data_IF_646656039764
#
_entry.id   IF_646656039764
#
_cell.length_a   1.000
_cell.length_b   1.000
_cell.length_c   1.000
_cell.angle_alpha   90.00
_cell.angle_beta   90.00
_cell.angle_gamma   90.00
#
_symmetry.space_group_name_H-M   'P 1'
#
loop_
_entity.id
_entity.type
_entity.pdbx_description
1 polymer ?
#
# COMPACT_ATOMS: atom_id res chain seq x y z
N UNK A 1 -13.10 52.40 -23.12
CA UNK A 1 -14.58 52.45 -23.22
C UNK A 1 -14.65 51.35 -23.39
N UNK A 2 -15.11 50.46 -22.71
CA UNK A 2 -15.89 49.53 -21.71
C UNK A 2 -17.09 48.99 -23.16
N UNK A 3 -17.96 47.87 -22.38
CA UNK A 3 -18.38 47.11 -21.37
C UNK A 3 -18.00 45.48 -21.73
N UNK A 4 -18.17 45.35 -20.58
CA UNK A 4 -18.62 44.58 -19.47
C UNK A 4 -20.45 43.97 -19.86
N UNK A 5 -20.55 42.66 -19.87
CA UNK A 5 -21.39 42.23 -19.78
C UNK A 5 -21.50 40.42 -18.86
N UNK A 6 -22.15 40.86 -17.68
CA UNK A 6 -22.63 39.91 -16.72
C UNK A 6 -23.47 39.45 -17.26
N UNK A 7 -23.48 37.35 -16.94
CA UNK A 7 -24.93 37.20 -16.98
C UNK A 7 -24.73 36.07 -15.55
N UNK A 8 -25.23 36.11 -14.54
CA UNK A 8 -26.02 35.68 -13.75
C UNK A 8 -27.06 34.72 -14.06
N UNK A 9 -26.74 33.15 -13.86
CA UNK A 9 -28.53 32.52 -13.53
C UNK A 9 -28.55 31.25 -12.49
N UNK A 10 -29.13 31.41 -11.20
CA UNK A 10 -29.10 30.98 -10.58
C UNK A 10 -30.71 30.42 -10.58
N UNK A 11 -31.51 29.50 -9.76
CA UNK A 11 -32.68 28.61 -9.76
C UNK A 11 -33.05 27.57 -10.98
N UNK A 12 -33.04 26.48 -10.65
CA UNK A 12 -34.31 25.70 -9.76
C UNK A 12 -34.01 24.24 -8.84
N UNK A 13 -34.56 24.73 -7.55
CA UNK A 13 -34.55 23.67 -6.83
C UNK A 13 -36.25 23.14 -6.67
N UNK A 14 -36.18 21.50 -7.04
CA UNK A 14 -38.00 21.54 -7.27
C UNK A 14 -37.68 19.83 -6.15
N UNK A 15 -37.88 20.14 -5.16
CA UNK A 15 -38.63 19.04 -4.08
C UNK A 15 -39.13 17.85 -4.85
N UNK A 16 -38.60 16.88 -4.43
CA UNK A 16 -39.63 15.48 -4.61
C UNK A 16 -39.30 14.40 -3.66
N UNK A 17 -40.51 14.02 -2.30
CA UNK A 17 -40.58 13.72 -1.08
C UNK A 17 -41.17 11.90 -1.73
N UNK A 18 -40.88 10.97 -0.42
CA UNK A 18 -41.69 9.71 -0.29
C UNK A 18 -40.53 8.67 -1.29
N UNK A 19 -40.22 7.56 -0.81
CA UNK A 19 -40.74 6.17 -0.31
C UNK A 19 -40.03 5.58 0.62
N UNK A 20 -40.22 4.89 1.91
CA UNK A 20 -39.60 4.38 2.22
C UNK A 20 -39.76 2.72 2.16
N UNK A 21 -39.25 2.21 2.13
CA UNK A 21 -39.56 0.31 2.17
C UNK A 21 -38.66 -0.28 2.88
N UNK A 22 -39.48 -0.69 4.16
CA UNK A 22 -39.53 -1.36 5.06
C UNK A 22 -38.98 -2.91 4.73
N UNK A 23 -37.66 -3.62 4.90
CA UNK A 23 -37.22 -4.72 4.79
C UNK A 23 -36.91 -5.28 6.04
N UNK A 24 -37.77 -5.73 6.64
CA UNK A 24 -36.79 -6.84 8.14
C UNK A 24 -36.79 -8.25 6.97
N UNK A 25 -36.03 -8.74 7.00
CA UNK A 25 -35.61 -10.27 6.68
C UNK A 25 -34.80 -10.62 7.45
N UNK A 26 -34.74 -11.42 8.59
CA UNK A 26 -34.52 -12.74 9.07
C UNK A 26 -32.73 -13.23 8.51
N UNK A 27 -32.39 -12.99 9.56
CA UNK A 27 -31.10 -13.83 9.95
C UNK A 27 -31.07 -15.33 10.05
N UNK A 28 -31.24 -16.16 9.09
CA UNK A 28 -30.65 -18.00 8.99
C UNK A 28 -29.15 -18.34 9.33
N UNK A 29 -28.88 -18.70 10.34
CA UNK A 29 -27.46 -19.36 10.81
C UNK A 29 -27.84 -20.19 9.97
N UNK A 30 -27.04 -20.86 8.75
CA UNK A 30 -26.66 -22.35 8.29
C UNK A 30 -24.89 -22.72 8.88
N UNK A 31 -25.65 -23.42 9.46
CA UNK A 31 -24.16 -24.70 10.06
C UNK A 31 -23.85 -25.15 9.35
N UNK A 32 -22.04 -24.79 8.92
CA UNK A 32 -21.42 -26.04 8.01
C UNK A 32 -21.20 -27.06 8.76
N UNK A 33 -21.66 -27.91 8.80
CA UNK A 33 -20.99 -29.51 9.45
C UNK A 33 -19.61 -30.10 8.86
N UNK A 34 -18.62 -29.69 8.54
CA UNK A 34 -17.48 -30.44 7.94
C UNK A 34 -17.84 -31.69 8.45
N UNK A 35 -18.21 -32.41 7.56
CA UNK A 35 -17.40 -34.33 8.05
C UNK A 35 -16.25 -34.09 7.60
N UNK A 36 -15.47 -34.71 8.00
CA UNK A 36 -14.17 -35.69 7.87
C UNK A 36 -14.56 -36.96 7.80
N UNK A 37 -13.82 -37.75 6.98
CA UNK A 37 -13.92 -39.26 6.82
C UNK A 37 -12.88 -39.81 7.66
N UNK A 38 -13.29 -40.73 8.32
CA UNK A 38 -12.27 -41.88 9.52
C UNK A 38 -11.01 -42.89 8.56
N UNK A 39 -10.00 -42.75 8.97
CA UNK A 39 -9.15 -42.99 8.24
C UNK A 39 -8.40 -44.27 9.17
N UNK A 40 -8.77 -45.24 9.21
CA UNK A 40 -8.03 -46.80 9.54
C UNK A 40 -7.08 -46.81 9.35
N UNK A 41 -6.15 -46.69 11.07
CA UNK A 41 -5.13 -46.86 10.97
C UNK A 41 -4.50 -48.24 11.07
N UNK A 42 -4.08 -48.93 10.19
CA UNK A 42 -3.28 -50.55 10.23
C UNK A 42 -2.46 -50.34 11.48
N UNK A 43 -2.30 -51.84 12.12
CA UNK A 43 -1.98 -52.34 12.92
C UNK A 43 -0.53 -52.55 12.80
N UNK A 44 0.67 -51.90 13.05
CA UNK A 44 1.77 -52.07 13.46
C UNK A 44 2.34 -51.96 14.63
N UNK A 45 1.58 -52.72 15.49
CA UNK A 45 2.15 -52.75 16.77
C UNK A 45 2.81 -54.26 17.30
N UNK A 46 4.28 -53.77 17.32
CA UNK A 46 5.02 -55.24 18.22
C UNK A 46 6.92 -54.51 17.41
N UNK A 47 7.06 -53.32 17.60
CA UNK A 47 8.75 -53.39 18.18
C UNK A 47 9.46 -52.35 18.85
N UNK A 48 8.03 -51.32 19.42
CA UNK A 48 8.51 -50.02 19.66
C UNK A 48 8.90 -50.31 21.45
N UNK A 49 8.81 -50.95 22.14
CA UNK A 49 9.03 -51.22 23.61
C UNK A 49 10.47 -51.48 24.46
N UNK A 50 11.99 -51.34 23.52
CA UNK A 50 12.36 -51.50 24.21
C UNK A 50 13.72 -50.28 23.57
N UNK A 51 13.43 -48.93 23.32
CA UNK A 51 14.31 -48.31 23.45
C UNK A 51 13.44 -46.73 23.87
N UNK A 52 12.38 -46.78 24.90
CA UNK A 52 11.87 -45.74 25.60
C UNK A 52 12.70 -45.41 26.72
N UNK A 53 13.33 -46.75 27.61
CA UNK A 53 13.53 -46.70 28.74
C UNK A 53 15.16 -46.05 28.93
N UNK A 54 15.88 -45.73 28.36
CA UNK A 54 17.24 -44.83 27.80
C UNK A 54 16.89 -43.77 27.97
N UNK A 55 15.82 -43.25 26.55
CA UNK A 55 15.92 -42.06 26.20
C UNK A 55 15.11 -41.02 27.60
N UNK A 56 14.31 -41.50 28.33
CA UNK A 56 13.52 -40.56 29.62
C UNK A 56 14.35 -40.21 30.48
N UNK A 57 15.40 -40.83 30.86
CA UNK A 57 16.71 -40.49 31.69
C UNK A 57 17.49 -39.61 31.57
N UNK A 58 18.09 -39.44 30.23
CA UNK A 58 19.14 -38.54 29.76
C UNK A 58 18.15 -37.19 29.22
N UNK A 59 16.73 -37.20 29.33
CA UNK A 59 15.98 -35.70 29.34
C UNK A 59 15.81 -34.89 30.36
N UNK A 60 15.53 -36.02 31.31
CA UNK A 60 15.21 -35.22 33.11
C UNK A 60 16.29 -34.41 33.32
N UNK A 61 18.01 -35.53 33.45
CA UNK A 61 18.98 -34.67 34.14
C UNK A 61 19.59 -32.82 33.16
N UNK A 62 18.94 -32.86 32.12
CA UNK A 62 19.56 -31.79 30.99
C UNK A 62 18.70 -30.58 31.02
N UNK A 63 17.24 -31.00 31.54
CA UNK A 63 16.45 -29.83 31.63
C UNK A 63 16.20 -29.35 32.64
N UNK A 64 16.73 -29.52 34.22
CA UNK A 64 16.87 -29.12 35.16
C UNK A 64 18.22 -28.61 35.61
N UNK A 65 19.64 -28.27 34.59
CA UNK A 65 20.67 -27.45 34.87
C UNK A 65 20.24 -26.14 33.67
N UNK A 66 19.85 -26.15 32.69
CA UNK A 66 19.19 -25.51 31.95
C UNK A 66 18.75 -24.07 32.65
N UNK A 67 17.08 -24.25 33.39
CA UNK A 67 16.30 -23.56 33.85
C UNK A 67 16.98 -22.63 35.37
N UNK A 68 18.37 -23.24 35.51
CA UNK A 68 18.84 -22.41 36.78
C UNK A 68 19.83 -21.34 36.34
N UNK A 69 20.30 -21.45 35.25
CA UNK A 69 21.29 -20.37 35.22
C UNK A 69 20.42 -19.15 34.37
N UNK A 70 19.30 -19.23 33.64
CA UNK A 70 18.78 -18.16 32.67
C UNK A 70 17.89 -17.19 33.89
N UNK A 71 17.65 -17.62 35.14
CA UNK A 71 16.91 -17.27 35.94
C UNK A 71 17.45 -15.50 35.93
N UNK A 72 18.67 -15.53 36.11
CA UNK A 72 19.37 -14.05 37.15
C UNK A 72 19.31 -13.06 36.18
N UNK A 73 19.40 -13.09 34.54
CA UNK A 73 19.48 -12.27 33.42
C UNK A 73 18.53 -11.81 33.29
N UNK A 74 17.39 -12.04 34.05
CA UNK A 74 15.69 -11.51 33.59
C UNK A 74 15.50 -9.94 34.59
N UNK A 75 16.10 -9.37 35.65
CA UNK A 75 16.11 -8.59 36.36
C UNK A 75 17.09 -7.23 36.41
N UNK A 76 17.80 -6.59 35.17
CA UNK A 76 18.78 -5.53 35.28
C UNK A 76 18.31 -5.09 34.03
N UNK A 77 16.88 -4.86 33.70
CA UNK A 77 16.85 -3.98 32.63
C UNK A 77 15.53 -3.32 32.72
N UNK A 78 15.31 -2.75 33.76
CA UNK A 78 14.15 -2.01 34.28
C UNK A 78 13.88 -0.21 34.09
N UNK A 79 15.00 0.11 33.34
CA UNK A 79 14.78 1.58 32.70
C UNK A 79 13.14 2.15 32.82
N UNK A 80 12.36 2.83 33.41
CA UNK A 80 11.14 3.21 33.39
C UNK A 80 11.66 4.60 32.31
N UNK A 81 11.32 4.52 31.33
CA UNK A 81 11.38 6.46 30.21
C UNK A 81 10.67 7.23 31.61
N UNK A 82 11.51 8.00 31.75
CA UNK A 82 10.32 9.36 33.04
C UNK A 82 9.66 9.75 32.33
N UNK A 83 8.42 9.70 31.71
CA UNK A 83 7.46 10.29 30.94
C UNK A 83 7.21 11.81 31.85
N UNK A 84 7.74 12.30 31.09
CA UNK A 84 7.47 14.08 31.41
C UNK A 84 6.56 14.32 30.74
N UNK A 85 5.34 15.14 31.47
CA UNK A 85 3.89 15.21 31.07
C UNK A 85 4.52 16.23 29.98
N UNK A 86 4.31 16.31 28.83
CA UNK A 86 4.05 17.03 27.30
C UNK A 86 2.98 17.51 27.60
N UNK A 87 2.15 17.79 28.12
CA UNK A 87 0.44 18.56 28.16
C UNK A 87 0.85 18.88 26.42
N UNK A 88 0.72 18.68 25.84
CA UNK A 88 0.38 18.87 23.90
C UNK A 88 0.05 17.49 23.09
N UNK A 89 -1.10 16.86 23.71
CA UNK A 89 -1.68 15.31 23.11
C UNK A 89 -1.24 15.42 21.53
N UNK A 90 -1.28 16.44 20.99
CA UNK A 90 -1.80 16.83 19.37
C UNK A 90 -0.57 17.02 18.92
N UNK A 91 0.58 16.41 18.92
CA UNK A 91 2.06 16.55 18.34
C UNK A 91 1.79 15.69 16.76
N UNK A 92 2.53 16.55 15.37
CA UNK A 92 2.57 15.92 14.15
C UNK A 92 2.97 14.44 14.26
N UNK A 93 4.03 14.18 15.06
CA UNK A 93 4.43 12.28 15.21
C UNK A 93 3.03 11.61 15.62
N UNK A 94 2.47 12.45 16.74
CA UNK A 94 1.79 11.70 16.85
C UNK A 94 -0.06 11.38 15.81
N UNK A 95 0.22 12.39 15.43
CA UNK A 95 -0.98 12.58 14.08
C UNK A 95 -0.88 11.35 13.40
N UNK A 96 0.38 11.04 12.87
CA UNK A 96 0.90 10.37 11.66
C UNK A 96 0.82 8.68 12.02
N UNK A 97 0.85 8.74 13.73
CA UNK A 97 0.97 6.89 14.02
C UNK A 97 -0.69 6.80 14.21
N UNK A 98 -1.61 7.79 14.99
CA UNK A 98 -2.64 7.34 14.50
C UNK A 98 -3.17 6.97 13.23
N UNK A 99 -3.05 7.94 12.00
CA UNK A 99 -3.33 7.42 10.84
C UNK A 99 -2.76 6.44 10.35
N UNK A 100 -1.34 5.53 10.82
CA UNK A 100 -1.01 4.79 10.40
C UNK A 100 -1.66 3.35 10.33
N UNK A 101 -2.09 4.10 12.30
CA UNK A 101 -2.68 2.56 12.83
C UNK A 101 -4.19 2.25 11.83
N UNK A 102 -4.45 3.56 11.91
CA UNK A 102 -5.83 3.39 10.92
C UNK A 102 -6.35 2.50 10.03
N UNK A 103 -4.91 3.15 9.06
CA UNK A 103 -4.60 2.26 7.76
C UNK A 103 -4.29 0.92 8.28
N UNK A 104 -3.32 0.36 8.86
CA UNK A 104 -2.93 -0.23 8.93
C UNK A 104 -4.49 -2.03 9.65
N UNK A 105 -4.88 -1.23 10.29
CA UNK A 105 -6.56 -1.67 10.93
C UNK A 105 -7.46 -2.37 9.66
N UNK A 106 -7.62 -1.09 9.12
CA UNK A 106 -8.68 -1.62 7.80
C UNK A 106 -8.05 -1.83 6.90
N UNK A 107 -6.67 -2.31 6.57
CA UNK A 107 -5.94 -3.19 5.69
C UNK A 107 -6.38 -1.76 4.21
N UNK A 108 -6.29 -0.42 4.40
CA UNK A 108 -6.18 0.70 3.54
C UNK A 108 -5.57 0.78 2.81
N UNK A 109 -4.00 0.35 3.07
CA UNK A 109 -2.39 1.05 3.29
C UNK A 109 -2.40 0.93 1.31
N UNK A 110 -1.39 1.80 1.12
CA UNK A 110 -1.11 2.30 -0.74
C UNK A 110 0.24 1.37 -0.57
N UNK A 111 -0.24 -0.19 -1.83
CA UNK A 111 0.54 -1.09 -2.31
C UNK A 111 1.64 -0.30 -3.26
N UNK A 112 1.52 0.79 -3.36
CA UNK A 112 2.52 1.10 -4.60
C UNK A 112 3.56 2.01 -4.03
N UNK A 113 4.05 1.79 -2.36
CA UNK A 113 5.05 3.01 -1.34
C UNK A 113 5.26 2.06 -0.77
N UNK A 114 6.29 2.27 -0.13
CA UNK A 114 6.52 1.78 1.02
C UNK A 114 6.99 3.47 2.45
N UNK A 115 6.79 2.85 3.48
CA UNK A 115 7.13 4.07 4.72
C UNK A 115 8.40 3.61 4.74
N UNK A 116 9.05 4.95 4.85
CA UNK A 116 10.76 4.68 5.43
C UNK A 116 11.01 4.56 6.79
N UNK A 117 11.51 3.29 7.54
CA UNK A 117 11.92 3.07 8.98
C UNK A 117 12.49 4.36 9.48
N UNK A 118 11.30 5.46 10.86
CA UNK A 118 12.46 5.85 11.40
C UNK A 118 11.56 7.56 11.21
N UNK A 119 11.31 7.36 9.48
CA UNK A 119 10.61 8.84 9.14
C UNK A 119 9.52 8.57 8.76
N UNK A 120 8.18 9.02 9.70
CA UNK A 120 7.20 9.05 10.01
C UNK A 120 6.29 9.73 8.82
N UNK A 121 6.68 11.01 8.31
CA UNK A 121 6.43 11.36 6.76
C UNK A 121 7.46 11.10 5.16
N UNK A 122 7.85 10.35 5.20
CA UNK A 122 8.60 9.61 3.94
C UNK A 122 7.97 8.10 3.88
N UNK A 123 7.77 8.31 2.30
CA UNK A 123 7.70 7.16 1.85
C UNK A 123 8.63 6.56 0.29
N UNK A 124 8.86 5.91 0.04
CA UNK A 124 9.90 5.73 -1.13
C UNK A 124 9.22 4.34 -1.91
N UNK A 125 9.35 4.87 -2.90
CA UNK A 125 9.45 3.38 -3.95
C UNK A 125 10.40 2.85 -4.18
N UNK A 126 10.63 2.00 -4.96
CA UNK A 126 11.87 1.40 -5.87
C UNK A 126 13.03 1.85 -6.76
N UNK A 127 12.19 2.76 -7.10
CA UNK A 127 13.04 4.19 -8.05
C UNK A 127 13.64 4.89 -7.00
N UNK A 128 12.82 5.44 -5.83
CA UNK A 128 13.29 6.40 -5.08
C UNK A 128 14.64 6.20 -4.38
N UNK A 129 14.15 4.59 -3.82
CA UNK A 129 15.24 4.03 -3.06
C UNK A 129 16.67 3.77 -3.65
N UNK A 130 16.54 3.32 -4.96
CA UNK A 130 17.55 3.37 -6.03
C UNK A 130 18.22 4.42 -6.02
N UNK A 131 17.70 5.53 -6.59
CA UNK A 131 18.30 6.85 -6.48
C UNK A 131 19.09 7.67 -5.08
N UNK A 132 18.54 7.07 -4.09
CA UNK A 132 18.30 7.90 -2.94
C UNK A 132 20.15 7.38 -2.13
N UNK A 133 20.34 5.52 -3.09
CA UNK A 133 21.48 5.03 -3.13
C UNK A 133 22.46 5.69 -3.42
N UNK A 134 22.35 6.04 -5.07
CA UNK A 134 23.24 6.84 -5.71
C UNK A 134 23.57 8.03 -5.41
N UNK A 135 23.26 8.76 -4.99
CA UNK A 135 22.79 10.20 -4.80
C UNK A 135 24.09 10.74 -4.02
N UNK A 136 24.84 11.41 -4.73
CA UNK A 136 26.15 12.08 -4.31
C UNK A 136 26.11 13.53 -3.53
N UNK A 137 25.35 14.01 -3.72
CA UNK A 137 25.60 15.33 -3.49
C UNK A 137 24.23 15.51 -2.11
N UNK A 138 24.41 16.54 -0.92
CA UNK A 138 23.26 16.86 -0.64
C UNK A 138 22.24 17.78 -0.90
N UNK A 139 22.26 18.51 -2.07
CA UNK A 139 21.68 18.54 -2.82
C UNK A 139 19.94 17.30 -3.61
N UNK A 140 21.14 16.61 -4.35
CA UNK A 140 20.72 15.58 -5.11
C UNK A 140 19.20 15.00 -3.30
N UNK A 141 19.95 14.34 -2.18
CA UNK A 141 19.61 13.80 -1.41
C UNK A 141 18.13 14.91 -0.82
N UNK A 142 18.16 16.13 -0.95
CA UNK A 142 17.16 16.73 -0.10
C UNK A 142 16.74 16.72 -1.24
N UNK A 143 16.58 17.24 -2.31
CA UNK A 143 15.38 16.63 -3.68
C UNK A 143 14.83 15.41 -3.76
N UNK A 144 15.64 14.39 -3.37
CA UNK A 144 15.32 12.77 -3.34
C UNK A 144 14.18 12.95 -2.12
N UNK A 145 14.40 13.29 -0.55
CA UNK A 145 13.74 13.62 0.32
C UNK A 145 12.54 13.60 0.27
N UNK A 146 12.68 15.04 -0.50
CA UNK A 146 11.38 16.06 -0.95
C UNK A 146 10.45 15.31 -1.91
N UNK A 147 10.96 14.76 -2.59
CA UNK A 147 10.18 13.87 -3.17
C UNK A 147 9.45 12.55 -2.81
N UNK A 148 10.15 11.84 -1.53
CA UNK A 148 9.94 11.01 -0.91
C UNK A 148 8.59 11.62 0.11
N UNK A 149 8.87 12.69 0.39
CA UNK A 149 7.96 13.60 1.69
C UNK A 149 6.61 13.69 0.22
N UNK A 150 6.60 14.12 -0.97
CA UNK A 150 5.28 13.89 -1.59
C UNK A 150 4.60 12.84 -1.71
N UNK A 151 5.36 11.98 -1.98
CA UNK A 151 4.66 10.65 -2.10
C UNK A 151 4.11 9.59 -1.17
N UNK A 152 4.49 10.34 -0.17
CA UNK A 152 4.19 9.99 1.23
C UNK A 152 2.68 10.60 1.22
N UNK A 153 2.40 11.57 1.09
CA UNK A 153 1.30 12.77 1.05
C UNK A 153 0.39 12.48 0.48
N UNK A 154 0.58 11.86 -1.27
CA UNK A 154 -0.11 11.38 -2.27
C UNK A 154 -0.80 10.38 -1.99
N UNK A 155 0.05 9.25 -0.66
CA UNK A 155 -0.21 8.26 -0.46
C UNK A 155 -1.03 8.03 0.48
N UNK A 156 -0.76 9.18 1.52
CA UNK A 156 -2.17 9.21 2.71
C UNK A 156 -3.30 9.73 2.67
N UNK A 157 -2.92 10.57 1.22
CA UNK A 157 -4.53 11.26 0.43
C UNK A 157 -5.45 10.05 0.29
N UNK A 158 -4.89 9.41 -0.80
CA UNK A 158 -5.51 7.70 -1.53
C UNK A 158 -6.07 6.84 -0.13
N UNK A 159 -5.15 6.64 0.76
CA UNK A 159 -5.15 5.93 1.80
C UNK A 159 -6.87 6.57 2.33
N UNK A 160 -6.67 8.04 2.81
CA UNK A 160 -7.92 8.66 3.60
C UNK A 160 -9.06 8.57 3.10
N UNK A 161 -9.29 8.20 1.37
CA UNK A 161 -10.58 8.12 0.45
C UNK A 161 -11.19 6.95 0.58
N UNK A 162 -9.77 5.71 1.09
CA UNK A 162 -10.06 4.52 1.23
C UNK A 162 -10.91 4.04 2.43
N UNK A 163 -10.35 4.56 3.75
CA UNK A 163 -11.20 4.70 4.97
C UNK A 163 -12.26 4.87 5.18
N UNK A 164 -12.99 4.00 6.41
CA UNK A 164 -14.51 3.81 6.40
C UNK A 164 -14.38 5.60 6.78
N UNK A 165 -16.04 6.09 6.55
CA UNK A 165 -16.61 7.57 6.79
C UNK A 165 -16.32 7.78 8.12
N UNK A 166 -16.68 6.66 9.02
CA UNK A 166 -16.91 7.18 10.63
C UNK A 166 -14.81 7.12 10.96
N UNK A 167 -14.46 6.66 10.30
CA UNK A 167 -12.95 6.76 10.75
C UNK A 167 -12.45 8.06 10.10
N UNK A 168 -12.76 8.42 8.91
CA UNK A 168 -12.21 9.89 8.11
C UNK A 168 -12.55 10.97 9.16
N UNK A 169 -14.05 11.18 9.83
CA UNK A 169 -14.56 11.60 10.91
C UNK A 169 -13.64 11.73 12.18
N UNK A 170 -13.34 10.64 12.74
CA UNK A 170 -12.07 10.76 13.80
C UNK A 170 -11.03 11.76 13.55
N UNK A 171 -10.07 11.39 12.55
CA UNK A 171 -9.06 11.29 11.57
C UNK A 171 -9.31 13.42 11.91
N UNK A 172 -10.72 13.48 11.21
CA UNK A 172 -10.79 14.84 10.82
C UNK A 172 -10.77 16.03 12.18
N UNK A 173 -10.91 15.31 13.41
CA UNK A 173 -10.74 15.76 15.03
C UNK A 173 -9.28 16.17 15.51
N UNK A 174 -8.15 15.60 14.63
CA UNK A 174 -6.88 16.51 14.44
C UNK A 174 -6.62 17.52 13.61
N UNK A 175 -7.85 18.00 13.16
CA UNK A 175 -7.33 19.55 12.27
C UNK A 175 -8.27 20.40 12.32
N UNK A 176 -8.00 21.80 12.46
CA UNK A 176 -9.27 22.66 12.49
C UNK A 176 -10.09 22.49 11.75
N UNK A 177 -11.10 23.07 12.33
CA UNK A 177 -12.89 23.07 11.84
C UNK A 177 -13.15 21.25 11.63
N UNK A 178 -12.61 20.73 11.63
CA UNK A 178 -13.17 18.84 11.89
C UNK A 178 -13.62 18.65 10.31
N UNK A 179 -12.79 19.27 9.48
CA UNK A 179 -12.67 18.96 8.12
C UNK A 179 -11.40 17.48 7.18
N UNK A 180 -12.08 16.99 6.47
CA UNK A 180 -10.93 16.26 5.30
C UNK A 180 -10.04 17.57 4.85
N UNK A 181 -10.77 18.17 4.16
CA UNK A 181 -10.04 19.45 3.79
C UNK A 181 -9.01 20.09 5.01
N UNK A 182 -9.10 20.54 5.98
CA UNK A 182 -8.30 20.61 6.94
C UNK A 182 -7.36 20.02 7.46
N UNK A 183 -7.75 18.61 7.45
CA UNK A 183 -6.98 17.29 7.60
C UNK A 183 -6.11 16.75 6.25
N UNK A 184 -6.15 17.10 5.32
CA UNK A 184 -5.15 16.94 4.63
C UNK A 184 -4.15 17.89 4.65
N UNK A 185 -4.87 19.34 4.75
CA UNK A 185 -4.06 20.62 5.26
C UNK A 185 -2.68 20.62 6.30
N UNK A 186 -2.86 19.70 7.39
CA UNK A 186 -2.43 19.65 8.71
C UNK A 186 -1.53 18.70 8.40
N UNK A 187 -2.20 17.54 7.89
CA UNK A 187 -0.96 16.44 6.99
C UNK A 187 0.34 17.01 6.44
N UNK A 188 0.38 17.80 5.52
CA UNK A 188 1.17 18.36 4.82
C UNK A 188 1.98 19.12 5.83
N UNK A 189 0.99 20.23 6.47
CA UNK A 189 2.22 20.94 7.80
C UNK A 189 3.33 20.25 8.37
N UNK A 190 2.20 19.34 9.18
CA UNK A 190 3.08 18.63 10.05
C UNK A 190 4.39 17.48 9.65
N UNK A 191 3.89 17.08 8.44
CA UNK A 191 4.84 16.49 7.28
C UNK A 191 6.19 17.29 7.44
N UNK A 192 5.87 18.63 6.28
CA UNK A 192 7.17 20.00 5.96
C UNK A 192 7.82 20.11 7.36
N UNK A 193 6.84 20.44 8.75
CA UNK A 193 7.53 20.32 10.37
C UNK A 193 8.23 19.47 10.55
N UNK A 194 8.09 18.15 10.63
CA UNK A 194 8.70 16.45 11.03
C UNK A 194 10.16 16.77 9.77
N UNK A 195 10.11 16.90 8.40
CA UNK A 195 11.06 17.28 7.64
C UNK A 195 12.05 18.53 8.55
N UNK A 196 11.75 19.31 8.64
CA UNK A 196 12.49 20.45 9.03
C UNK A 196 13.46 20.41 10.13
N UNK A 197 12.62 19.80 11.22
CA UNK A 197 13.05 19.38 12.45
C UNK A 197 14.40 18.24 12.01
N UNK A 198 14.17 17.00 11.44
CA UNK A 198 14.82 15.88 11.07
C UNK A 198 16.47 16.16 10.13
N UNK A 199 16.17 17.43 9.62
CA UNK A 199 17.07 17.90 8.64
C UNK A 199 18.10 19.01 9.12
N UNK A 200 17.73 19.30 10.28
CA UNK A 200 19.04 20.46 10.81
C UNK A 200 20.05 19.45 11.30
N UNK A 201 20.07 18.12 10.80
CA UNK A 201 21.41 17.22 11.40
C UNK A 201 21.61 16.71 10.06
N UNK A 202 22.98 17.08 9.82
CA UNK A 202 23.77 16.49 8.45
C UNK A 202 23.83 15.15 8.58
N UNK A 203 23.81 14.13 9.28
CA UNK A 203 23.88 12.84 9.28
C UNK A 203 22.61 12.46 9.33
N UNK A 204 21.44 13.47 9.13
CA UNK A 204 20.13 12.97 8.62
C UNK A 204 20.15 11.99 7.37
N UNK A 205 20.75 12.18 6.63
CA UNK A 205 21.06 11.94 4.88
C UNK A 205 21.47 10.57 5.18
N UNK A 206 22.39 10.01 5.91
CA UNK A 206 23.27 8.82 6.24
C UNK A 206 22.08 8.01 6.79
N UNK A 207 21.40 8.18 7.82
CA UNK A 207 20.20 7.23 8.13
C UNK A 207 19.30 7.09 7.24
N UNK A 208 18.79 8.24 6.54
CA UNK A 208 17.79 8.14 5.18
C UNK A 208 18.47 7.15 4.62
N UNK A 209 19.45 7.52 4.11
CA UNK A 209 19.90 6.32 3.19
C UNK A 209 19.89 4.72 3.81
N UNK A 210 20.25 4.55 4.78
CA UNK A 210 20.06 3.30 5.53
C UNK A 210 18.95 2.89 5.42
N UNK A 211 17.57 3.59 5.67
CA UNK A 211 16.44 3.05 6.10
C UNK A 211 15.94 2.73 4.96
N UNK A 212 15.91 3.93 3.96
CA UNK A 212 15.30 3.65 2.76
C UNK A 212 16.15 2.31 2.34
N UNK A 213 15.07 1.09 2.69
CA UNK A 213 15.39 -0.27 2.10
C UNK A 213 14.29 -0.15 -0.02
N UNK A 214 14.93 -1.31 -0.58
CA UNK A 214 14.34 -1.47 -1.14
C UNK A 214 14.27 -3.36 -0.62
N UNK A 215 13.20 -3.78 -0.28
CA UNK A 215 12.62 -4.69 0.18
C UNK A 215 12.82 -5.90 -0.80
N UNK A 216 13.83 -6.84 -1.09
CA UNK A 216 13.76 -7.67 -1.91
C UNK A 216 12.97 -8.79 -1.85
N UNK A 217 11.54 -9.07 -2.23
CA UNK A 217 10.77 -9.85 -2.01
C UNK A 217 11.38 -11.54 -2.28
N UNK A 218 12.84 -11.75 -2.71
CA UNK A 218 12.99 -13.11 -3.53
C UNK A 218 14.47 -13.31 -2.35
N UNK A 219 14.23 -14.03 -1.61
CA UNK A 219 14.21 -14.90 -0.10
C UNK A 219 15.48 -15.40 -1.31
N UNK A 220 16.72 -15.01 -0.94
CA UNK A 220 18.29 -14.93 -0.91
C UNK A 220 18.79 -16.58 -0.94
N UNK A 221 18.44 -17.14 -0.01
CA UNK A 221 18.77 -18.32 0.52
C UNK A 221 18.54 -19.53 -0.99
N UNK A 222 16.51 -19.11 -1.05
CA UNK A 222 16.70 -20.21 -2.41
C UNK A 222 16.99 -19.79 -3.43
N UNK A 223 17.41 -18.63 -3.78
CA UNK A 223 18.44 -18.38 -4.77
C UNK A 223 19.66 -19.36 -4.85
N UNK A 224 20.43 -19.35 -3.36
CA UNK A 224 21.52 -19.72 -3.29
C UNK A 224 21.43 -21.60 -3.32
N UNK A 225 20.18 -21.95 -2.63
CA UNK A 225 20.30 -23.50 -3.30
C UNK A 225 20.04 -24.30 -4.79
N UNK A 226 20.20 -23.07 -5.48
CA UNK A 226 19.42 -23.61 -6.63
C UNK A 226 18.41 -23.99 -7.02
N UNK A 227 17.22 -24.14 -6.33
CA UNK A 227 15.99 -24.66 -6.60
C UNK A 227 15.15 -23.80 -7.52
N UNK A 228 15.17 -22.67 -7.37
CA UNK A 228 15.00 -21.52 -9.13
C UNK A 228 14.82 -22.42 -10.47
N UNK A 229 16.40 -23.15 -11.06
CA UNK A 229 16.38 -23.71 -11.97
C UNK A 229 14.83 -24.75 -12.11
N UNK A 230 15.17 -25.55 -11.13
CA UNK A 230 14.07 -26.96 -11.03
C UNK A 230 12.53 -26.46 -11.60
N UNK A 231 12.30 -25.06 -10.75
CA UNK A 231 10.79 -24.47 -10.96
C UNK A 231 10.70 -24.37 -12.70
N UNK A 232 11.93 -23.70 -13.29
CA UNK A 232 11.81 -22.54 -14.15
C UNK A 232 11.36 -23.55 -15.63
N UNK A 233 11.39 -24.65 -15.81
CA UNK A 233 10.36 -25.15 -16.50
C UNK A 233 9.03 -25.55 -16.52
N UNK A 234 8.73 -26.03 -15.57
CA UNK A 234 6.97 -26.08 -15.32
C UNK A 234 6.50 -24.45 -15.09
N UNK A 235 7.17 -23.61 -14.12
CA UNK A 235 6.59 -22.27 -14.86
C UNK A 235 7.00 -21.58 -15.71
N UNK A 236 7.35 -21.65 -16.64
CA UNK A 236 7.65 -21.21 -17.89
C UNK A 236 6.31 -21.96 -18.39
N UNK A 237 6.25 -23.02 -18.81
CA UNK A 237 4.67 -23.85 -19.30
C UNK A 237 4.04 -23.67 -18.67
N UNK A 238 3.80 -23.20 -17.70
CA UNK A 238 2.50 -22.68 -16.86
C UNK A 238 2.04 -21.42 -17.51
N UNK A 239 3.28 -20.16 -17.58
CA UNK A 239 2.94 -18.81 -17.47
C UNK A 239 3.34 -18.61 -19.24
N UNK A 240 3.84 -19.54 -20.21
CA UNK A 240 3.30 -19.81 -21.59
C UNK A 240 2.22 -20.09 -21.59
N UNK A 241 1.29 -21.22 -21.02
CA UNK A 241 -0.20 -21.55 -21.32
C UNK A 241 -0.89 -20.63 -21.14
N UNK A 242 -1.08 -20.24 -19.93
CA UNK A 242 -1.99 -19.11 -19.31
C UNK A 242 -1.84 -17.63 -19.94
N UNK A 243 -0.60 -17.32 -21.13
CA UNK A 243 -0.38 -16.40 -21.95
C UNK A 243 -1.12 -16.38 -23.00
N UNK A 244 -1.23 -18.28 -23.38
CA UNK A 244 -1.97 -18.26 -24.83
C UNK A 244 -3.27 -18.64 -24.40
N UNK A 245 -4.21 -19.19 -23.14
CA UNK A 245 -4.94 -18.53 -22.68
C UNK A 245 -5.63 -17.30 -22.93
N UNK A 246 -5.23 -16.12 -22.23
CA UNK A 246 -5.26 -15.28 -22.10
C UNK A 246 -4.98 -14.12 -23.70
N UNK A 247 -4.38 -14.97 -24.70
CA UNK A 247 -4.22 -14.16 -25.92
C UNK A 247 -5.18 -14.68 -26.97
N UNK A 248 -5.49 -15.81 -26.56
CA UNK A 248 -6.91 -16.33 -27.24
C UNK A 248 -7.93 -15.81 -26.77
N UNK A 249 -8.68 -15.69 -25.43
CA UNK A 249 -9.75 -15.48 -24.67
C UNK A 249 -9.98 -13.83 -25.60
N UNK A 250 -8.38 -13.05 -25.30
CA UNK A 250 -8.99 -11.74 -26.41
C UNK A 250 -9.31 -11.39 -28.11
N UNK A 251 -8.87 -12.42 -28.64
CA UNK A 251 -8.63 -12.90 -29.44
C UNK A 251 -10.32 -12.92 -30.26
N UNK A 252 -10.79 -14.00 -29.59
CA UNK A 252 -11.73 -14.65 -29.29
C UNK A 252 -13.19 -13.71 -28.76
N UNK A 253 -12.89 -12.62 -28.21
CA UNK A 253 -13.72 -12.16 -27.61
C UNK A 253 -14.56 -11.39 -28.57
N UNK A 254 -16.06 -11.60 -28.29
CA UNK A 254 -16.80 -10.84 -29.38
C UNK A 254 -17.90 -9.90 -28.34
N UNK A 255 -17.47 -9.05 -29.36
CA UNK A 255 -18.15 -7.53 -28.48
C UNK A 255 -19.74 -7.68 -28.35
N UNK A 256 -20.74 -8.68 -29.01
CA UNK A 256 -22.00 -8.69 -28.86
C UNK A 256 -22.33 -9.26 -27.77
N UNK A 257 -21.50 -10.38 -26.77
CA UNK A 257 -21.48 -10.90 -25.77
C UNK A 257 -21.83 -9.33 -24.97
N UNK A 258 -21.74 -8.25 -24.91
CA UNK A 258 -21.52 -6.76 -24.21
C UNK A 258 -23.08 -6.80 -24.49
N UNK A 259 -23.42 -6.45 -23.18
CA UNK A 259 -24.77 -6.21 -22.78
C UNK A 259 -24.91 -4.76 -22.12
N UNK A 260 -25.47 -3.60 -22.51
CA UNK A 260 -25.50 -2.09 -22.01
C UNK A 260 -25.93 -2.38 -20.37
N UNK A 261 -26.83 -2.61 -20.22
CA UNK A 261 -27.27 -3.08 -18.63
C UNK A 261 -26.64 -3.48 -17.72
N UNK A 262 -25.45 -4.00 -18.39
CA UNK A 262 -24.43 -5.28 -17.74
C UNK A 262 -23.22 -4.32 -17.66
N UNK A 263 -22.83 -3.42 -18.66
CA UNK A 263 -21.44 -2.81 -19.10
C UNK A 263 -21.49 -1.94 -18.92
N UNK A 264 -20.18 -1.44 -17.98
CA UNK A 264 -19.71 -0.37 -17.44
C UNK A 264 -18.52 0.09 -18.89
N UNK A 265 -18.76 1.37 -19.61
CA UNK A 265 -17.55 1.73 -20.58
C UNK A 265 -17.08 3.01 -20.38
N UNK A 266 -15.85 3.06 -20.41
CA UNK A 266 -14.97 4.25 -19.86
C UNK A 266 -14.91 4.73 -20.96
N UNK A 267 -14.44 6.22 -21.82
CA UNK A 267 -14.13 6.17 -22.63
C UNK A 267 -12.83 7.69 -22.26
N UNK A 268 -12.11 8.19 -22.97
CA UNK A 268 -11.62 9.20 -22.67
C UNK A 268 -12.33 10.26 -23.04
N UNK A 269 -12.18 11.55 -22.70
CA UNK A 269 -13.00 12.65 -22.88
C UNK A 269 -12.56 13.26 -24.65
N UNK A 270 -11.31 13.46 -25.02
CA UNK A 270 -10.75 13.27 -25.80
C UNK A 270 -9.52 12.57 -26.52
N UNK A 271 -9.29 12.50 -27.49
CA UNK A 271 -8.39 11.38 -28.26
C UNK A 271 -7.22 12.83 -28.96
N UNK A 272 -6.09 13.03 -28.69
CA UNK A 272 -5.59 13.89 -29.40
C UNK A 272 -4.21 12.97 -29.51
N UNK A 273 -4.35 12.38 -30.82
CA UNK A 273 -2.43 11.60 -31.31
C UNK A 273 -1.46 12.46 -31.09
N UNK A 274 -0.98 11.97 -30.10
CA UNK A 274 0.64 13.17 -30.20
C UNK A 274 1.59 12.73 -30.95
N UNK A 275 2.36 13.11 -32.23
CA UNK A 275 3.38 13.06 -33.09
C UNK A 275 4.75 12.43 -32.05
N UNK A 276 5.19 11.54 -32.67
CA UNK A 276 6.76 10.78 -32.23
C UNK A 276 7.61 11.70 -31.69
N UNK A 277 7.59 12.88 -32.87
CA UNK A 277 8.40 13.76 -32.25
C UNK A 277 8.17 14.74 -30.49
N UNK A 278 6.85 14.94 -30.59
CA UNK A 278 6.43 15.33 -29.30
C UNK A 278 6.69 14.61 -28.43
N UNK A 279 6.47 13.86 -28.30
CA UNK A 279 6.51 12.50 -27.09
C UNK A 279 8.32 12.22 -26.76
N UNK A 280 8.66 12.36 -27.85
CA UNK A 280 10.72 11.82 -27.60
C UNK A 280 10.89 13.48 -26.42
N UNK A 281 10.71 14.77 -26.97
CA UNK A 281 10.20 15.99 -26.60
C UNK A 281 10.31 15.74 -24.68
N UNK A 282 9.26 15.51 -24.45
CA UNK A 282 8.51 14.70 -23.63
C UNK A 282 9.30 14.27 -22.65
N UNK A 283 9.80 12.93 -23.08
CA UNK A 283 10.35 11.77 -22.35
C UNK A 283 11.53 12.10 -22.46
N UNK A 284 12.69 13.24 -23.04
CA UNK A 284 13.96 13.40 -23.07
C UNK A 284 13.97 14.39 -21.25
N UNK A 285 12.63 15.37 -21.53
CA UNK A 285 12.52 16.75 -20.63
C UNK A 285 12.22 16.33 -19.38
N UNK A 286 11.55 15.45 -19.32
CA UNK A 286 11.18 14.03 -18.02
C UNK A 286 12.34 13.55 -17.13
N UNK A 287 13.67 13.49 -17.72
CA UNK A 287 15.03 13.43 -17.00
C UNK A 287 15.58 14.68 -16.54
N UNK A 288 15.26 15.67 -17.22
CA UNK A 288 16.14 16.30 -16.64
C UNK A 288 15.62 17.11 -15.09
N UNK A 289 15.84 16.77 -14.28
CA UNK A 289 15.70 17.11 -12.49
C UNK A 289 17.12 16.76 -12.31
N UNK A 290 17.41 17.27 -11.10
CA UNK A 290 18.80 17.16 -10.44
C UNK A 290 18.64 15.68 -9.57
N UNK A 291 17.50 14.88 -9.32
CA UNK A 291 17.28 13.59 -8.59
C UNK A 291 17.54 12.69 -9.69
N UNK A 292 17.57 12.75 -11.15
CA UNK A 292 17.93 11.61 -12.48
C UNK A 292 16.46 10.90 -12.58
N UNK A 293 15.38 11.18 -11.66
CA UNK A 293 14.07 10.92 -12.16
C UNK A 293 13.19 11.04 -12.96
N UNK A 294 12.43 9.55 -13.60
CA UNK A 294 11.53 10.00 -14.44
C UNK A 294 10.37 10.94 -14.50
N UNK A 295 10.45 12.45 -14.28
CA UNK A 295 9.50 12.78 -14.18
C UNK A 295 8.04 13.91 -15.32
N UNK A 296 7.15 13.57 -15.64
CA UNK A 296 6.80 13.89 -16.26
C UNK A 296 5.94 15.25 -15.62
N UNK A 297 6.05 15.98 -16.11
CA UNK A 297 4.48 17.37 -15.54
C UNK A 297 3.13 17.12 -15.63
N UNK A 298 2.04 17.62 -15.01
CA UNK A 298 1.06 17.15 -15.41
C UNK A 298 0.43 17.47 -16.69
N UNK A 299 0.97 18.54 -17.17
CA UNK A 299 0.44 18.51 -18.80
C UNK A 299 0.84 17.49 -19.80
N UNK A 300 1.79 17.35 -19.60
CA UNK A 300 2.45 16.13 -20.23
C UNK A 300 2.37 14.90 -20.17
N UNK A 301 1.64 14.62 -18.67
CA UNK A 301 1.13 13.34 -18.52
C UNK A 301 -0.47 13.07 -18.38
N UNK A 302 -1.24 14.24 -18.85
CA UNK A 302 -2.63 14.64 -19.52
C UNK A 302 -2.61 14.29 -20.93
N UNK A 303 -1.54 14.63 -21.88
CA UNK A 303 -1.85 14.62 -22.92
C UNK A 303 -0.90 13.17 -23.53
N UNK A 304 -0.16 12.89 -22.61
CA UNK A 304 0.70 10.93 -22.78
C UNK A 304 -1.19 10.17 -22.75
N UNK A 305 -1.82 10.43 -21.98
CA UNK A 305 -3.08 10.02 -21.56
C UNK A 305 -4.09 10.34 -22.40
N UNK A 306 -4.35 11.38 -22.54
CA UNK A 306 -5.37 11.62 -23.93
C UNK A 306 -5.32 11.16 -25.46
N UNK A 307 -3.47 10.79 -25.55
CA UNK A 307 -3.29 10.33 -26.60
C UNK A 307 -3.33 8.58 -26.41
N UNK A 308 -3.23 8.15 -25.22
CA UNK A 308 -2.95 6.56 -24.98
C UNK A 308 -3.95 5.68 -24.25
N UNK A 309 -4.91 6.85 -23.57
CA UNK A 309 -5.88 5.94 -22.67
C UNK A 309 -6.76 5.13 -23.74
N UNK A 310 -7.00 4.03 -23.10
CA UNK A 310 -7.63 2.65 -23.89
C UNK A 310 -8.86 3.33 -23.55
N UNK A 311 -10.29 2.61 -24.44
CA UNK A 311 -11.61 2.59 -24.13
C UNK A 311 -11.57 1.32 -22.86
N UNK A 312 -11.95 1.50 -21.60
CA UNK A 312 -12.43 0.02 -20.76
C UNK A 312 -13.75 -0.21 -20.89
N UNK A 313 -13.81 -1.60 -20.77
CA UNK A 313 -14.78 -1.59 -20.48
C UNK A 313 -15.05 -3.16 -19.63
N UNK A 314 -15.88 -2.83 -18.90
CA UNK A 314 -16.10 -3.86 -17.33
C UNK A 314 -18.08 -4.38 -17.36
N UNK A 315 -17.66 -5.62 -17.56
CA UNK A 315 -18.29 -6.67 -17.26
C UNK A 315 -18.93 -6.63 -16.17
N UNK A 316 -20.34 -6.01 -15.12
CA UNK A 316 -20.62 -6.52 -14.05
C UNK A 316 -21.56 -7.96 -14.03
N UNK A 317 -20.95 -8.78 -13.26
CA UNK A 317 -21.93 -10.08 -12.80
C UNK A 317 -22.86 -9.44 -11.51
N UNK A 318 -24.42 -9.88 -12.27
CA UNK A 318 -24.51 -9.67 -10.98
C UNK A 318 -24.80 -11.28 -10.29
N UNK A 319 -23.62 -10.93 -9.31
CA UNK A 319 -24.15 -12.49 -8.39
C UNK A 319 -25.32 -12.30 -7.87
N UNK A 320 -26.34 -13.32 -8.56
CA UNK A 320 -27.31 -13.75 -8.33
C UNK A 320 -27.22 -15.07 -7.86
N UNK A 321 -26.50 -15.95 -7.25
CA UNK A 321 -26.82 -17.22 -6.28
C UNK A 321 -26.24 -16.81 -5.38
#
# INVERSE_FOLDING_TARGET
MALVHSHKQAHDLTTTRHSAINATALWTRNNCLMHQPAVKLGTGQKTFLLWQGVFMALRQLLTATLLTAFLPILFITGCTPQITPQDDTRSCATLFDVFDRQVERHKTGDAATERVTGFSYLRSDRFLAQRMRQADSNEEQRYLAEQMRQRDLDSRYRELLRLPQEVQQQLALWAPDSTILALKATLSRCSAQLMREDFQNEEVYQRLKKAVAIKDDYHGWRRAVGLYPLFVLPVSWLADNAHEEIQHSVATFDESRLKPETTLVYRPNSRQPLAAKAIRAMLTASRSNIGGLHQLDQGDRQRLADSFAPILRQVRQSDSD
#
